data_IF_870855284559
#
_entry.id   IF_870855284559
#
_cell.length_a   1.000
_cell.length_b   1.000
_cell.length_c   1.000
_cell.angle_alpha   90.00
_cell.angle_beta   90.00
_cell.angle_gamma   90.00
#
_symmetry.space_group_name_H-M   'P 1'
#
loop_
_entity.id
_entity.type
_entity.pdbx_description
1 polymer ?
#
# COMPACT_ATOMS: atom_id res chain seq x y z
N UNK A 1 0.09 -16.04 24.76
CA UNK A 1 -0.91 -16.87 24.31
C UNK A 1 -0.26 -17.08 22.89
N UNK A 2 -0.14 -18.36 22.11
CA UNK A 2 0.65 -19.00 21.50
C UNK A 2 -0.03 -19.29 19.89
N UNK A 3 -1.87 -18.86 20.48
CA UNK A 3 -2.73 -19.50 19.25
C UNK A 3 -3.07 -18.15 18.09
N UNK A 4 -2.99 -16.97 19.32
CA UNK A 4 -3.36 -15.46 18.68
C UNK A 4 -2.75 -15.05 17.18
N UNK A 5 -1.09 -15.04 17.71
CA UNK A 5 -0.90 -15.02 15.84
C UNK A 5 -0.74 -15.89 15.00
N UNK A 6 -1.44 -17.27 15.18
CA UNK A 6 -1.94 -18.45 13.99
C UNK A 6 -3.22 -17.37 13.77
N UNK A 7 -4.23 -17.41 14.16
CA UNK A 7 -5.63 -17.22 13.94
C UNK A 7 -5.43 -15.76 13.35
N UNK A 8 -4.47 -14.90 13.60
CA UNK A 8 -4.87 -13.37 12.88
C UNK A 8 -3.87 -13.81 11.39
N UNK A 9 -3.09 -14.75 11.20
CA UNK A 9 -2.53 -15.12 10.17
C UNK A 9 -3.36 -15.86 9.58
N UNK A 10 -4.18 -16.77 9.77
CA UNK A 10 -5.10 -17.04 8.98
C UNK A 10 -6.46 -16.08 8.81
N UNK A 11 -6.74 -15.29 9.69
CA UNK A 11 -7.62 -13.92 9.13
C UNK A 11 -7.51 -13.49 8.43
N UNK A 12 -6.20 -13.01 8.00
CA UNK A 12 -5.51 -11.67 6.97
C UNK A 12 -4.91 -12.39 5.57
N UNK A 13 -5.41 -13.81 5.51
CA UNK A 13 -4.99 -14.91 4.81
C UNK A 13 -5.53 -14.42 3.04
N UNK A 14 -6.84 -13.90 3.19
CA UNK A 14 -7.61 -13.35 2.17
C UNK A 14 -6.93 -11.76 1.05
N UNK A 15 -6.53 -11.50 2.36
CA UNK A 15 -6.30 -9.92 1.97
C UNK A 15 -5.69 -10.03 0.54
N UNK A 16 -4.96 -10.56 -0.03
CA UNK A 16 -3.98 -9.99 -1.27
C UNK A 16 -5.34 -10.47 -2.29
N UNK A 17 -6.33 -11.11 -2.08
CA UNK A 17 -6.89 -11.30 -3.14
C UNK A 17 -7.91 -10.14 -3.47
N UNK A 18 -7.81 -9.24 -2.61
CA UNK A 18 -8.70 -8.00 -2.71
C UNK A 18 -8.43 -6.85 -3.60
N UNK A 19 -6.91 -7.01 -3.76
CA UNK A 19 -5.92 -6.01 -5.07
C UNK A 19 -5.08 -6.70 -6.03
N UNK A 20 -4.94 -5.56 -7.21
CA UNK A 20 -4.46 -5.95 -8.46
C UNK A 20 -2.91 -5.84 -8.40
N UNK A 21 -2.87 -5.50 -7.11
CA UNK A 21 -0.96 -5.20 -6.88
C UNK A 21 -0.24 -6.98 -6.32
N UNK A 22 0.86 -6.40 -6.08
CA UNK A 22 1.71 -7.49 -5.19
C UNK A 22 1.19 -6.99 -3.77
N UNK A 23 1.12 -7.53 -3.08
CA UNK A 23 0.75 -7.26 -1.56
C UNK A 23 1.83 -8.45 -0.77
N UNK A 24 2.87 -7.39 0.20
CA UNK A 24 3.63 -8.51 1.19
C UNK A 24 2.74 -8.06 2.54
N UNK A 25 2.94 -9.79 3.03
CA UNK A 25 2.36 -9.32 4.44
C UNK A 25 3.02 -9.84 5.60
N UNK A 26 3.26 -9.36 6.63
CA UNK A 26 4.19 -9.85 7.86
C UNK A 26 4.05 -9.60 8.88
N UNK A 27 3.15 -10.07 9.58
CA UNK A 27 2.41 -10.22 11.35
C UNK A 27 1.53 -8.82 10.90
N UNK A 28 0.89 -7.91 10.95
CA UNK A 28 0.67 -6.32 11.35
C UNK A 28 0.89 -5.38 9.72
N UNK A 29 1.96 -5.94 9.54
CA UNK A 29 2.53 -5.08 8.92
C UNK A 29 2.29 -5.34 7.37
N UNK A 30 2.14 -4.60 6.15
CA UNK A 30 1.86 -4.82 4.74
C UNK A 30 1.99 -3.85 3.82
N UNK A 31 2.65 -3.96 2.74
CA UNK A 31 3.12 -3.11 1.80
C UNK A 31 2.51 -3.94 0.42
N UNK A 32 2.02 -2.63 -0.23
CA UNK A 32 1.79 -2.65 -1.69
C UNK A 32 2.98 -2.38 -2.38
N UNK A 33 3.33 -3.21 -3.62
CA UNK A 33 4.14 -3.16 -4.56
C UNK A 33 3.50 -2.60 -6.03
N UNK A 34 3.90 -1.82 -6.90
CA UNK A 34 3.32 -1.20 -7.81
C UNK A 34 4.39 -1.13 -8.52
N UNK A 35 4.80 -1.66 -10.04
CA UNK A 35 5.79 -1.39 -11.06
C UNK A 35 5.60 -1.17 -12.03
N UNK A 36 5.87 0.35 -12.79
CA UNK A 36 5.76 0.92 -13.77
C UNK A 36 6.87 2.01 -14.62
N UNK A 37 6.95 2.11 -15.92
CA UNK A 37 7.79 3.23 -16.60
C UNK A 37 6.84 4.69 -16.56
N UNK A 38 6.13 4.77 -15.46
CA UNK A 38 5.52 6.66 -15.69
C UNK A 38 5.29 6.72 -14.26
N UNK A 39 5.58 7.60 -13.65
CA UNK A 39 5.39 7.76 -11.90
C UNK A 39 4.09 8.28 -11.77
N UNK A 40 3.47 8.97 -12.84
CA UNK A 40 1.55 8.97 -12.02
C UNK A 40 0.85 7.98 -12.64
N UNK A 41 1.37 6.95 -13.67
CA UNK A 41 0.37 5.41 -13.86
C UNK A 41 0.71 5.10 -12.46
N UNK A 42 2.13 4.78 -11.80
CA UNK A 42 2.06 4.11 -10.96
C UNK A 42 1.48 4.53 -9.18
N UNK A 43 1.37 5.88 -9.44
CA UNK A 43 0.74 6.60 -8.72
C UNK A 43 -1.01 6.35 -8.46
N UNK A 44 -1.19 6.48 -9.54
CA UNK A 44 -2.42 6.12 -10.15
C UNK A 44 -2.65 4.20 -9.43
N UNK A 45 -2.28 3.37 -9.80
CA UNK A 45 -2.28 2.35 -9.67
C UNK A 45 -2.13 2.31 -7.74
N UNK A 46 -1.31 2.70 -7.33
CA UNK A 46 -0.58 2.64 -6.30
C UNK A 46 -2.22 2.86 -5.57
N UNK A 47 -2.43 3.87 -5.96
CA UNK A 47 -3.76 4.94 -5.07
C UNK A 47 -5.18 4.20 -4.86
N UNK A 48 -5.32 3.41 -6.20
CA UNK A 48 -6.72 2.73 -6.44
C UNK A 48 -5.90 1.27 -5.99
N UNK A 49 -5.21 0.68 -5.33
CA UNK A 49 -4.73 -0.45 -4.61
C UNK A 49 -5.15 -0.25 -3.01
N UNK A 50 -4.02 1.20 -2.77
CA UNK A 50 -4.68 1.44 -1.64
C UNK A 50 -5.81 1.54 -1.01
N UNK A 51 -6.87 1.85 -2.15
CA UNK A 51 -8.26 2.31 -1.73
C UNK A 51 -9.24 1.21 -1.91
N UNK A 52 -8.82 -0.37 -2.21
CA UNK A 52 -9.30 -1.78 -2.42
C UNK A 52 -8.63 -2.28 -0.81
N UNK A 53 -7.72 -2.56 -0.70
CA UNK A 53 -6.83 -2.95 0.23
C UNK A 53 -7.94 -2.11 1.98
N UNK A 54 -8.55 -0.62 1.52
CA UNK A 54 -8.67 0.14 2.87
C UNK A 54 -10.03 -0.69 2.84
N UNK A 55 -11.00 -1.03 1.42
CA UNK A 55 -12.47 -1.39 1.84
C UNK A 55 -12.60 -2.31 2.17
N UNK A 56 -10.87 -4.07 2.00
CA UNK A 56 -11.36 -4.94 2.21
C UNK A 56 -11.08 -5.19 3.91
N UNK A 57 -9.75 -3.94 4.50
CA UNK A 57 -9.83 -3.51 6.16
C UNK A 57 -10.81 -3.56 6.57
N UNK A 58 -11.73 -2.26 5.76
CA UNK A 58 -13.22 -2.22 6.75
C UNK A 58 -14.22 -3.24 6.55
N UNK A 59 -14.35 -3.93 6.14
CA UNK A 59 -15.06 -4.75 5.42
C UNK A 59 -15.08 -6.09 6.95
N UNK A 60 -13.66 -6.19 6.78
CA UNK A 60 -12.96 -7.39 8.15
C UNK A 60 -12.79 -6.16 9.28
N UNK A 61 -13.63 -5.10 9.06
CA UNK A 61 -13.26 -4.94 10.74
C UNK A 61 -12.41 -4.29 11.60
N UNK A 62 -10.85 -4.27 10.53
CA UNK A 62 -9.97 -3.46 10.70
C UNK A 62 -9.74 -1.56 10.52
N UNK A 63 -8.72 -1.18 10.41
CA UNK A 63 -8.99 0.49 10.21
C UNK A 63 -6.99 0.60 9.87
N UNK A 64 -7.24 1.49 8.63
CA UNK A 64 -6.17 1.60 7.84
C UNK A 64 -5.31 3.26 8.75
N UNK A 65 -4.50 3.34 9.28
CA UNK A 65 -4.08 4.42 10.23
C UNK A 65 -2.96 5.12 8.81
N UNK A 66 -3.55 6.15 8.18
CA UNK A 66 -3.94 6.59 7.13
C UNK A 66 -1.95 8.16 7.66
N UNK A 67 -1.92 7.86 9.01
CA UNK A 67 -1.09 9.26 9.27
C UNK A 67 0.45 8.20 9.45
N UNK A 68 0.10 7.16 9.69
CA UNK A 68 1.57 6.47 9.73
C UNK A 68 1.79 5.33 8.13
N UNK A 69 0.89 5.44 7.35
CA UNK A 69 1.09 4.86 5.68
C UNK A 69 2.05 6.07 5.13
N UNK A 70 2.93 5.28 4.26
CA UNK A 70 4.07 6.30 3.61
C UNK A 70 4.28 5.47 1.89
N UNK A 71 4.54 6.47 1.30
CA UNK A 71 4.47 6.09 -0.08
C UNK A 71 5.99 5.99 -0.43
N UNK A 72 6.79 5.51 -1.11
CA UNK A 72 8.12 5.65 -1.24
C UNK A 72 7.86 4.73 -3.58
N UNK A 73 9.05 5.99 -4.01
CA UNK A 73 9.38 5.74 -5.04
C UNK A 73 10.44 5.35 -5.31
N UNK A 74 10.48 3.90 -5.87
CA UNK A 74 11.86 3.76 -5.87
C UNK A 74 12.57 3.64 -7.05
N UNK A 75 13.95 4.07 -7.84
CA UNK A 75 14.33 4.26 -8.97
C UNK A 75 15.84 5.09 -9.23
N UNK A 76 16.10 4.66 -10.55
CA UNK A 76 17.66 5.39 -10.37
C UNK A 76 18.08 7.02 -10.25
N UNK A 77 18.82 7.46 -9.55
CA UNK A 77 18.54 8.71 -9.20
C UNK A 77 18.50 9.69 -10.25
N UNK A 78 18.62 9.52 -11.65
CA UNK A 78 18.67 9.79 -12.97
C UNK A 78 16.97 10.15 -13.01
N UNK A 79 16.30 8.91 -12.82
CA UNK A 79 14.97 9.05 -13.32
C UNK A 79 14.19 9.65 -12.28
N UNK A 80 14.65 9.28 -10.73
CA UNK A 80 13.59 10.42 -9.78
C UNK A 80 14.38 11.86 -9.91
N UNK A 81 15.06 12.27 -9.99
CA UNK A 81 15.42 13.57 -10.91
C UNK A 81 14.31 14.20 -11.28
N UNK A 82 13.61 13.50 -12.41
CA UNK A 82 12.84 13.78 -13.40
C UNK A 82 11.27 13.72 -12.77
N UNK A 83 11.02 13.67 -11.81
CA UNK A 83 9.81 13.03 -11.05
C UNK A 83 9.04 14.33 -10.46
N UNK A 84 8.40 14.84 -11.21
CA UNK A 84 8.04 16.23 -10.64
C UNK A 84 7.09 16.55 -9.53
N UNK A 85 6.14 15.15 -10.30
CA UNK A 85 4.53 14.91 -9.14
C UNK A 85 4.83 13.40 -8.94
N UNK A 86 4.93 12.65 -7.68
CA UNK A 86 4.38 11.56 -7.64
C UNK A 86 3.33 12.14 -5.97
N UNK A 87 2.28 11.41 -6.21
CA UNK A 87 1.02 12.16 -5.77
C UNK A 87 0.50 10.53 -5.48
N UNK A 88 0.26 9.68 -4.23
CA UNK A 88 -0.27 8.79 -3.89
C UNK A 88 -1.61 9.57 -3.02
N UNK A 89 -2.70 9.04 -3.20
CA UNK A 89 -4.23 8.91 -2.13
C UNK A 89 -4.83 7.87 -1.82
N UNK A 90 -5.42 7.75 -1.02
CA UNK A 90 -6.83 6.90 -0.25
C UNK A 90 -7.72 7.55 -0.08
N UNK A 91 -8.78 7.70 -1.13
CA UNK A 91 -9.42 8.58 -1.06
C UNK A 91 -9.59 10.25 -1.00
N UNK A 92 -9.75 10.53 0.13
CA UNK A 92 -9.86 12.28 0.03
C UNK A 92 -8.29 12.46 0.87
N UNK A 93 -7.47 11.44 1.31
CA UNK A 93 -6.66 11.97 2.17
C UNK A 93 -5.24 11.56 0.79
N UNK A 94 -3.94 12.71 1.34
CA UNK A 94 -2.79 12.53 0.77
C UNK A 94 -1.55 11.49 1.55
N UNK A 95 -0.98 10.72 1.02
CA UNK A 95 -0.44 9.78 1.48
C UNK A 95 0.78 10.97 1.68
N UNK A 96 1.62 10.60 2.69
CA UNK A 96 3.48 10.97 2.79
C UNK A 96 4.10 10.22 1.91
N UNK A 97 4.76 10.71 1.13
CA UNK A 97 6.26 10.16 0.62
C UNK A 97 7.06 10.68 1.00
N UNK A 98 8.10 9.32 0.96
CA UNK A 98 9.20 9.59 1.49
C UNK A 98 10.20 9.23 0.49
N UNK A 99 11.07 10.68 0.34
CA UNK A 99 12.33 10.16 -0.36
C UNK A 99 13.40 9.79 0.35
N UNK A 100 14.02 8.43 -0.83
CA UNK A 100 15.25 7.44 -0.74
C UNK A 100 16.38 8.47 -1.51
#
# INVERSE_FOLDING_TARGET
SILGPLLFLCYINDMPLSVKCKLYLYADDSTLLVQGKQPTLIAQALSENLDRCKSWLIDNKLSLHLGKTEAILFGTKRKLKNVNNFQVKCGNAIINNVKV
#
